data_IF_583344057400
#
_entry.id   IF_583344057400
#
_cell.length_a   1.000
_cell.length_b   1.000
_cell.length_c   1.000
_cell.angle_alpha   90.00
_cell.angle_beta   90.00
_cell.angle_gamma   90.00
#
_symmetry.space_group_name_H-M   'P 1'
#
loop_
_entity.id
_entity.type
_entity.pdbx_description
1 polymer ?
#
# COMPACT_ATOMS: atom_id res chain seq x y z
N UNK A 1 0.73 0.01 -13.84
CA UNK A 1 0.87 -1.29 -13.14
C UNK A 1 2.13 -1.62 -12.12
N UNK A 2 3.26 -1.17 -13.11
CA UNK A 2 4.78 -1.51 -12.62
C UNK A 2 4.57 -0.38 -10.97
N UNK A 3 4.73 0.33 -10.77
CA UNK A 3 4.65 1.11 -9.39
C UNK A 3 3.79 0.28 -8.68
N UNK A 4 2.48 -0.13 -8.71
CA UNK A 4 1.83 -0.56 -7.96
C UNK A 4 2.53 -2.39 -7.71
N UNK A 5 3.01 -2.80 -8.66
CA UNK A 5 3.49 -4.04 -8.15
C UNK A 5 4.87 -4.22 -6.96
N UNK A 6 5.95 -2.90 -7.58
CA UNK A 6 7.21 -2.90 -6.79
C UNK A 6 6.70 -2.33 -5.32
N UNK A 7 5.90 -1.49 -5.22
CA UNK A 7 5.50 -0.97 -4.19
C UNK A 7 4.90 -2.33 -3.12
N UNK A 8 3.89 -2.99 -3.63
CA UNK A 8 3.54 -4.48 -2.63
C UNK A 8 4.29 -5.68 -2.60
N UNK A 9 5.54 -5.76 -3.44
CA UNK A 9 6.11 -6.84 -3.43
C UNK A 9 7.24 -6.12 -2.51
N UNK A 10 7.82 -4.68 -1.99
CA UNK A 10 8.91 -4.34 -1.16
C UNK A 10 8.00 -4.33 0.23
N UNK A 11 6.84 -3.98 0.74
CA UNK A 11 6.02 -4.52 1.56
C UNK A 11 6.03 -5.80 2.15
N UNK A 12 5.87 -6.67 1.02
CA UNK A 12 6.30 -8.06 1.34
C UNK A 12 7.30 -8.75 1.83
N UNK A 13 8.57 -8.07 0.98
CA UNK A 13 9.72 -8.41 0.89
C UNK A 13 10.35 -8.05 2.34
N UNK A 14 10.17 -7.01 3.00
CA UNK A 14 10.30 -6.46 4.32
C UNK A 14 9.61 -7.29 5.53
N UNK A 15 8.37 -7.38 5.20
CA UNK A 15 7.79 -8.29 6.25
C UNK A 15 8.21 -9.44 6.27
N UNK A 16 8.69 -10.19 5.29
CA UNK A 16 9.74 -11.36 5.54
C UNK A 16 10.99 -11.05 5.93
N UNK A 17 11.53 -9.96 5.88
CA UNK A 17 12.41 -10.02 6.82
C UNK A 17 12.55 -9.71 8.26
N UNK A 18 11.37 -9.23 8.57
CA UNK A 18 10.93 -8.70 10.13
C UNK A 18 10.89 -10.01 10.68
N UNK A 19 9.75 -11.03 10.12
CA UNK A 19 9.37 -12.45 10.24
C UNK A 19 10.84 -12.90 10.40
N UNK A 20 11.68 -13.07 9.26
CA UNK A 20 13.14 -13.57 9.69
C UNK A 20 14.11 -13.40 10.99
N UNK A 21 14.10 -12.06 11.05
CA UNK A 21 14.42 -11.80 12.57
C UNK A 21 13.62 -12.40 13.74
N UNK A 22 12.32 -12.61 13.69
CA UNK A 22 11.51 -13.05 14.39
C UNK A 22 11.33 -14.53 14.98
N UNK A 23 12.05 -15.55 13.69
CA UNK A 23 11.38 -16.54 14.11
C UNK A 23 11.42 -17.40 12.25
N UNK A 24 10.67 -18.42 11.90
CA UNK A 24 10.80 -19.23 10.63
C UNK A 24 9.75 -18.26 9.46
N UNK A 25 10.41 -18.35 8.55
CA UNK A 25 9.25 -17.57 7.67
C UNK A 25 8.30 -18.09 7.21
N UNK A 26 6.92 -17.90 8.07
CA UNK A 26 6.19 -18.55 7.37
C UNK A 26 4.81 -17.80 7.36
N UNK A 27 4.09 -18.12 6.84
CA UNK A 27 2.51 -16.97 5.93
C UNK A 27 1.84 -16.08 7.36
N UNK A 28 1.55 -16.92 8.78
CA UNK A 28 1.32 -16.42 10.17
C UNK A 28 2.60 -15.29 10.56
N UNK A 29 3.61 -15.54 10.66
CA UNK A 29 4.78 -14.66 11.18
C UNK A 29 4.82 -13.56 10.20
N UNK A 30 4.54 -13.74 8.74
CA UNK A 30 4.78 -12.76 7.56
C UNK A 30 3.18 -11.78 8.13
N UNK A 31 2.33 -12.01 8.17
CA UNK A 31 1.05 -11.47 8.62
C UNK A 31 1.41 -10.48 9.94
N UNK A 32 2.10 -11.26 10.81
CA UNK A 32 1.91 -10.63 11.82
C UNK A 32 3.27 -9.60 12.31
N UNK A 33 3.90 -9.75 10.76
CA UNK A 33 5.06 -8.50 10.75
C UNK A 33 4.59 -7.42 9.89
N UNK A 34 3.74 -7.62 9.07
CA UNK A 34 3.02 -6.88 8.54
C UNK A 34 2.25 -5.73 9.18
N UNK A 35 1.50 -6.00 10.64
CA UNK A 35 0.76 -5.71 11.33
C UNK A 35 1.62 -4.67 12.27
N UNK A 36 2.93 -4.65 12.43
CA UNK A 36 3.91 -4.21 13.68
C UNK A 36 4.05 -2.46 12.87
N UNK A 37 3.76 -2.11 11.61
CA UNK A 37 3.96 -0.79 11.50
C UNK A 37 3.00 -0.31 10.98
N UNK A 38 3.31 1.07 11.19
CA UNK A 38 2.00 2.56 11.00
C UNK A 38 2.43 2.90 9.73
N UNK A 39 2.23 3.63 9.04
CA UNK A 39 1.99 4.79 7.63
C UNK A 39 3.43 4.34 7.29
N UNK A 40 3.63 3.18 7.16
CA UNK A 40 5.18 2.47 6.95
C UNK A 40 5.24 2.36 4.87
N UNK A 41 6.43 3.08 4.72
CA UNK A 41 6.80 3.24 3.24
C UNK A 41 8.59 2.18 3.78
N UNK A 42 8.21 1.75 2.35
CA UNK A 42 9.27 1.03 2.39
C UNK A 42 10.80 1.07 2.08
N UNK A 43 11.66 0.81 2.50
CA UNK A 43 12.94 1.63 2.72
C UNK A 43 13.42 2.03 1.30
N UNK A 44 13.79 3.34 0.37
CA UNK A 44 14.37 3.35 -0.46
C UNK A 44 13.05 3.57 -1.93
N UNK A 45 12.25 3.91 -1.11
CA UNK A 45 10.76 4.08 -2.17
C UNK A 45 10.22 5.09 -1.51
N UNK A 46 10.74 6.42 -0.82
CA UNK A 46 9.71 7.69 -0.31
C UNK A 46 9.51 8.49 -1.66
N UNK A 47 8.36 8.83 -1.80
CA UNK A 47 7.68 9.59 -3.04
C UNK A 47 7.56 8.30 -3.61
N UNK A 48 7.71 6.95 -3.67
CA UNK A 48 7.15 6.41 -4.90
C UNK A 48 5.90 5.56 -4.48
N UNK A 49 5.84 4.87 -3.41
CA UNK A 49 5.04 4.05 -2.86
C UNK A 49 4.41 5.41 -1.76
N UNK A 50 3.44 5.13 -1.77
CA UNK A 50 1.85 5.24 -0.46
C UNK A 50 2.48 4.93 0.52
N UNK A 51 2.02 5.74 1.77
CA UNK A 51 2.67 5.06 3.42
C UNK A 51 1.38 4.05 3.64
N UNK A 52 1.46 2.96 4.09
CA UNK A 52 0.62 2.21 3.89
C UNK A 52 0.36 1.45 5.70
N UNK A 53 -0.83 0.80 6.72
CA UNK A 53 -0.86 0.34 7.68
C UNK A 53 -1.82 -0.73 7.47
N UNK A 54 -1.46 -1.62 8.08
CA UNK A 54 -2.09 -3.15 7.66
C UNK A 54 -2.73 -3.46 9.77
N UNK A 55 -3.60 -3.85 9.53
CA UNK A 55 -4.16 -4.38 11.13
C UNK A 55 -4.54 -5.78 11.09
N UNK A 56 -4.49 -6.62 12.22
CA UNK A 56 -5.25 -7.75 12.29
C UNK A 56 -6.99 -7.76 12.22
N UNK A 57 -7.36 -6.79 12.36
CA UNK A 57 -8.75 -6.32 11.80
C UNK A 57 -9.44 -5.91 10.66
N UNK A 58 -8.10 -5.15 9.82
CA UNK A 58 -8.17 -4.37 8.99
C UNK A 58 -7.01 -4.91 7.49
N UNK A 59 -6.99 -5.24 7.00
CA UNK A 59 -5.98 -5.52 5.94
C UNK A 59 -5.91 -4.62 4.74
N UNK A 60 -6.42 -3.28 4.81
CA UNK A 60 -6.53 -2.24 3.80
C UNK A 60 -5.36 -1.32 4.12
N UNK A 61 -4.56 -1.53 3.05
CA UNK A 61 -3.12 -1.09 3.27
C UNK A 61 -3.41 0.65 3.70
N UNK A 62 -3.93 0.89 2.46
CA UNK A 62 -4.21 2.23 2.45
C UNK A 62 -5.86 2.72 2.07
N UNK A 63 -6.62 3.86 2.57
CA UNK A 63 -7.98 4.46 2.10
C UNK A 63 -7.90 5.85 1.38
N UNK A 64 -6.09 6.36 0.94
CA UNK A 64 -6.13 7.51 -0.07
C UNK A 64 -6.43 7.01 -1.40
N UNK A 65 -7.24 8.09 -1.56
CA UNK A 65 -7.43 7.81 -3.46
C UNK A 65 -6.83 8.78 -4.22
N UNK A 66 -6.21 9.26 -5.07
CA UNK A 66 -6.34 9.83 -5.76
C UNK A 66 -6.62 10.24 -7.32
N UNK A 67 -7.46 11.39 -7.33
CA UNK A 67 -8.29 11.90 -8.35
C UNK A 67 -7.53 12.98 -9.31
N UNK A 68 -7.58 12.24 -10.57
CA UNK A 68 -6.67 12.81 -11.59
C UNK A 68 -7.78 12.93 -12.76
N UNK A 69 -7.53 13.84 -13.35
CA UNK A 69 -8.45 14.77 -14.52
C UNK A 69 -7.25 14.21 -15.93
N UNK A 70 -7.80 13.88 -16.55
CA UNK A 70 -7.01 12.50 -17.73
C UNK A 70 -7.45 14.41 -18.85
N UNK A 71 -6.41 14.05 -19.61
CA UNK A 71 -6.22 15.08 -21.27
C UNK A 71 -5.68 14.60 -22.09
N UNK A 72 -6.75 14.48 -23.10
CA UNK A 72 -6.30 13.88 -24.55
C UNK A 72 -6.03 15.02 -25.76
N UNK A 73 -5.19 14.94 -26.34
CA UNK A 73 -5.13 16.12 -27.32
C UNK A 73 -4.52 15.40 -28.47
N UNK A 74 -4.79 15.18 -29.64
CA UNK A 74 -4.09 14.87 -30.82
C UNK A 74 -3.50 13.06 -30.51
N UNK A 75 -3.76 12.15 -29.88
CA UNK A 75 -3.36 10.86 -29.11
C UNK A 75 -2.43 11.32 -27.89
N UNK A 76 -2.15 12.49 -27.83
CA UNK A 76 -1.62 12.70 -26.40
C UNK A 76 -2.39 12.81 -25.76
N UNK A 77 -1.80 11.51 -24.34
CA UNK A 77 -2.43 11.14 -23.02
C UNK A 77 -1.78 12.36 -21.78
N UNK A 78 -2.41 13.06 -21.34
CA UNK A 78 -1.61 13.64 -19.98
C UNK A 78 -2.59 13.32 -18.53
N UNK A 79 -1.92 13.34 -17.37
CA UNK A 79 -3.36 13.57 -16.12
C UNK A 79 -2.21 14.24 -15.17
N UNK A 80 -3.31 14.63 -14.86
CA UNK A 80 -3.34 16.10 -13.38
C UNK A 80 -4.05 15.61 -12.49
N UNK A 81 -3.14 15.45 -11.88
CA UNK A 81 -3.82 14.86 -9.99
C UNK A 81 -4.35 16.34 -10.17
N UNK A 82 -5.78 16.61 -9.33
CA UNK A 82 -6.78 17.32 -8.77
C UNK A 82 -6.97 17.17 -7.61
N UNK A 83 -6.70 15.95 -7.15
CA UNK A 83 -7.16 16.17 -5.38
C UNK A 83 -6.90 14.41 -4.99
N UNK A 84 -6.37 14.40 -3.45
CA UNK A 84 -6.56 13.31 -2.64
C UNK A 84 -7.62 13.10 -1.50
N UNK A 85 -8.37 12.04 -1.73
CA UNK A 85 -9.29 11.99 -1.01
C UNK A 85 -9.03 10.63 0.32
N UNK A 86 -9.14 11.25 1.83
CA UNK A 86 -9.32 9.78 2.49
C UNK A 86 -10.25 9.25 2.91
N UNK A 87 -10.45 8.01 2.33
CA UNK A 87 -11.70 7.52 2.94
C UNK A 87 -11.95 6.86 3.88
N UNK A 88 -12.86 6.91 4.62
CA UNK A 88 -13.28 6.29 5.86
C UNK A 88 -13.22 4.99 6.26
N UNK A 89 -12.42 4.52 6.87
CA UNK A 89 -12.29 3.02 7.03
C UNK A 89 -13.61 2.36 7.43
N UNK A 90 -14.47 2.02 6.93
CA UNK A 90 -16.03 1.67 7.03
C UNK A 90 -15.85 0.17 7.29
N UNK A 91 -16.62 -0.14 8.08
CA UNK A 91 -16.49 -2.20 8.57
C UNK A 91 -17.41 -2.63 7.15
N UNK A 92 -18.55 -1.85 6.98
CA UNK A 92 -19.11 -2.80 5.69
C UNK A 92 -18.61 -2.92 4.33
N UNK A 93 -17.29 -2.16 4.46
CA UNK A 93 -16.82 -2.24 2.80
C UNK A 93 -15.14 -3.82 3.38
N UNK A 94 -15.22 -4.11 4.23
CA UNK A 94 -14.79 -4.66 4.53
C UNK A 94 -15.16 -6.37 3.92
N UNK A 95 -14.85 -6.21 2.57
CA UNK A 95 -15.09 -7.84 1.99
C UNK A 95 -15.62 -8.67 2.58
N UNK A 96 -16.09 -9.95 2.24
CA UNK A 96 -16.31 -11.21 2.55
C UNK A 96 -15.81 -12.13 2.63
#
# INVERSE_FOLDING_TARGET
HYIRGICSVYYMKEAMEIAAKNGPITGPNIKAAMYQKANWVPAGLEGVCAPSTWKADDHRGSTEVMVYQGHTKGGAISMKKIYTVTLPRRPEWLGW
#
